data_IF_076686709727
#
_entry.id   IF_076686709727
#
_cell.length_a   1.000
_cell.length_b   1.000
_cell.length_c   1.000
_cell.angle_alpha   90.00
_cell.angle_beta   90.00
_cell.angle_gamma   90.00
#
_symmetry.space_group_name_H-M   'P 1'
#
loop_
_entity.id
_entity.type
_entity.pdbx_description
1 polymer ?
#
# COMPACT_ATOMS: atom_id res chain seq x y z
N UNK A 1 -2.45 19.81 27.65
CA UNK A 1 -3.16 19.63 26.22
C UNK A 1 -4.24 19.82 25.86
N UNK A 2 -5.29 20.91 25.26
CA UNK A 2 -5.97 20.28 24.89
C UNK A 2 -6.76 19.22 23.62
N UNK A 3 -7.67 19.02 24.27
CA UNK A 3 -8.09 17.99 23.32
C UNK A 3 -8.09 18.30 21.63
N UNK A 4 -8.58 19.46 21.36
CA UNK A 4 -8.07 19.75 19.92
C UNK A 4 -6.65 19.47 19.61
N UNK A 5 -5.60 19.98 20.26
CA UNK A 5 -4.47 19.92 20.07
C UNK A 5 -3.62 18.57 19.58
N UNK A 6 -4.37 17.52 20.54
CA UNK A 6 -3.87 16.11 20.64
C UNK A 6 -4.44 15.69 19.37
N UNK A 7 -5.72 15.82 19.14
CA UNK A 7 -6.32 15.60 17.65
C UNK A 7 -5.65 15.68 16.32
N UNK A 8 -5.20 16.94 16.51
CA UNK A 8 -4.31 17.45 15.35
C UNK A 8 -2.79 17.05 15.44
N UNK A 9 -2.02 16.65 16.46
CA UNK A 9 -1.18 16.02 16.62
C UNK A 9 -0.88 14.63 16.03
N UNK A 10 -2.22 13.86 16.36
CA UNK A 10 -2.27 12.81 15.51
C UNK A 10 -2.96 12.75 14.00
N UNK A 11 -3.83 13.86 13.74
CA UNK A 11 -4.09 13.50 12.48
C UNK A 11 -2.91 13.99 11.59
N UNK A 12 -1.88 15.06 11.82
CA UNK A 12 -0.44 15.35 11.20
C UNK A 12 0.58 13.99 11.43
N UNK A 13 0.33 13.12 12.32
CA UNK A 13 1.31 11.75 12.17
C UNK A 13 0.47 11.01 10.81
N UNK A 14 -1.23 10.75 11.15
CA UNK A 14 -1.34 9.83 10.02
C UNK A 14 -1.62 10.30 8.20
N UNK A 15 -1.11 11.51 8.74
CA UNK A 15 -0.92 12.05 7.22
C UNK A 15 0.42 12.20 6.88
N UNK A 16 1.25 12.24 8.00
CA UNK A 16 2.89 11.84 7.56
C UNK A 16 3.24 10.00 7.19
N UNK A 17 2.50 9.33 7.73
CA UNK A 17 2.18 8.05 7.64
C UNK A 17 1.64 8.08 6.23
N UNK A 18 0.68 8.40 5.98
CA UNK A 18 -0.03 8.02 4.50
C UNK A 18 0.94 8.42 3.22
N UNK A 19 1.42 9.43 3.54
CA UNK A 19 2.53 10.10 2.62
C UNK A 19 3.72 9.47 2.05
N UNK A 20 4.00 8.74 3.52
CA UNK A 20 5.60 8.02 3.27
C UNK A 20 5.10 6.83 2.54
N UNK A 21 3.74 6.06 2.68
CA UNK A 21 2.99 4.68 2.06
C UNK A 21 3.20 5.28 0.27
N UNK A 22 2.54 6.21 0.26
CA UNK A 22 2.41 7.24 -0.86
C UNK A 22 3.76 7.24 -1.81
N UNK A 23 4.90 7.29 -1.27
CA UNK A 23 6.49 7.49 -1.66
C UNK A 23 7.36 6.61 -2.38
N UNK A 24 6.68 5.84 -1.04
CA UNK A 24 7.31 4.56 -1.25
C UNK A 24 6.74 3.42 -2.26
N UNK A 25 5.17 3.94 -2.71
CA UNK A 25 4.25 2.65 -4.12
C UNK A 25 4.26 3.32 -4.89
N UNK A 26 4.71 4.76 -5.13
CA UNK A 26 4.95 5.91 -6.26
C UNK A 26 6.39 5.36 -7.05
N UNK A 27 7.25 5.08 -6.14
CA UNK A 27 8.43 4.84 -6.54
C UNK A 27 8.72 3.40 -6.75
N UNK A 28 7.74 2.76 -6.41
CA UNK A 28 7.42 0.75 -6.70
C UNK A 28 7.02 0.64 -8.13
N UNK A 29 5.69 1.44 -8.55
CA UNK A 29 4.90 1.18 -9.63
C UNK A 29 4.38 2.82 -10.25
N UNK A 30 5.09 3.35 -9.78
CA UNK A 30 4.60 4.95 -10.66
C UNK A 30 3.56 5.76 -10.14
N UNK A 31 2.57 5.82 -10.27
CA UNK A 31 1.38 7.16 -9.90
C UNK A 31 0.78 6.40 -8.69
N UNK A 32 -0.13 7.24 -8.08
CA UNK A 32 -0.97 6.84 -7.04
C UNK A 32 -2.04 5.64 -7.09
N UNK A 33 -2.60 5.87 -8.47
CA UNK A 33 -3.58 5.27 -9.25
C UNK A 33 -3.40 3.70 -9.64
N UNK A 34 -2.06 3.73 -10.20
CA UNK A 34 -0.93 2.32 -10.42
C UNK A 34 -0.80 1.70 -9.15
N UNK A 35 -0.68 2.41 -7.88
CA UNK A 35 -0.24 2.08 -7.17
C UNK A 35 -1.45 1.18 -6.36
N UNK A 36 -2.56 2.35 -6.33
CA UNK A 36 -3.93 1.33 -5.48
C UNK A 36 -4.57 -0.18 -6.44
N UNK A 37 -3.86 0.25 -7.79
CA UNK A 37 -4.56 -0.95 -8.42
C UNK A 37 -3.49 -1.72 -8.33
N UNK A 38 -2.34 -2.11 -8.39
CA UNK A 38 -1.16 -3.32 -7.59
C UNK A 38 -1.47 -3.45 -6.92
N UNK A 39 -1.09 -2.57 -6.02
CA UNK A 39 -1.45 -3.19 -4.12
C UNK A 39 -3.03 -3.63 -4.05
N UNK A 40 -4.12 -3.71 -4.50
CA UNK A 40 -5.52 -4.00 -4.68
C UNK A 40 -5.62 -5.80 -5.06
N UNK A 41 -4.55 -5.56 -6.10
CA UNK A 41 -4.43 -7.13 -6.79
C UNK A 41 -3.33 -8.18 -5.78
N UNK A 42 -2.80 -7.44 -5.47
CA UNK A 42 -1.67 -8.37 -4.85
C UNK A 42 -2.19 -8.90 -3.58
N UNK A 43 -2.77 -7.80 -2.79
CA UNK A 43 -3.97 -8.26 -1.45
C UNK A 43 -5.12 -9.37 -1.58
N UNK A 44 -5.25 -8.98 -3.30
CA UNK A 44 -6.75 -9.95 -3.16
C UNK A 44 -6.41 -11.57 -4.08
N UNK A 45 -5.17 -11.63 -4.46
CA UNK A 45 -4.01 -12.64 -4.54
C UNK A 45 -3.79 -13.31 -3.13
N UNK A 46 -3.24 -12.46 -2.25
CA UNK A 46 -3.04 -13.25 -0.94
C UNK A 46 -4.24 -13.24 -0.40
N UNK A 47 -5.55 -12.75 -0.60
CA UNK A 47 -6.83 -13.50 -0.31
C UNK A 47 -7.29 -14.27 -0.84
N UNK A 48 -6.77 -14.77 -1.75
CA UNK A 48 -7.51 -15.80 -2.69
C UNK A 48 -8.80 -15.43 -3.75
N UNK A 49 -9.03 -13.85 -3.87
CA UNK A 49 -9.85 -13.02 -4.56
C UNK A 49 -9.06 -12.63 -5.73
N UNK A 50 -9.64 -13.31 -7.23
CA UNK A 50 -8.47 -12.55 -7.73
C UNK A 50 -9.88 -11.70 -8.95
N UNK A 51 -9.31 -10.92 -9.38
CA UNK A 51 -10.26 -9.39 -9.86
C UNK A 51 -9.95 -9.53 -11.40
N UNK A 52 -10.98 -9.52 -12.16
CA UNK A 52 -10.70 -9.25 -13.82
C UNK A 52 -10.75 -7.42 -13.52
N UNK A 53 -11.19 -7.05 -15.36
CA UNK A 53 -11.26 -5.86 -15.47
C UNK A 53 -12.68 -4.89 -14.39
N UNK A 54 -13.68 -5.46 -14.73
CA UNK A 54 -15.18 -5.38 -14.51
C UNK A 54 -15.05 -5.15 -12.81
N UNK A 55 -14.56 -5.99 -12.32
CA UNK A 55 -14.64 -6.41 -10.43
C UNK A 55 -13.80 -5.56 -9.98
N UNK A 56 -12.22 -5.38 -10.46
CA UNK A 56 -11.45 -4.82 -9.83
C UNK A 56 -12.18 -2.94 -10.05
N UNK A 57 -12.39 -2.58 -11.11
CA UNK A 57 -13.23 -1.06 -11.33
C UNK A 57 -13.88 -0.78 -10.60
N UNK A 58 -15.18 -2.33 -10.37
CA UNK A 58 -16.13 -1.77 -9.10
C UNK A 58 -15.72 -2.32 -7.81
N UNK A 59 -14.86 -2.32 -7.68
CA UNK A 59 -14.20 -2.35 -6.06
C UNK A 59 -13.47 -1.30 -5.90
N UNK A 60 -13.22 -0.39 -7.19
CA UNK A 60 -11.90 0.91 -6.54
C UNK A 60 -12.99 1.57 -6.84
N UNK A 61 -14.15 1.97 -7.11
CA UNK A 61 -15.23 2.91 -7.53
C UNK A 61 -14.27 3.80 -9.03
N UNK A 62 -13.66 3.55 -9.66
CA UNK A 62 -13.07 3.97 -11.04
C UNK A 62 -13.62 3.48 -12.02
N UNK A 63 -14.05 4.46 -12.94
CA UNK A 63 -14.61 4.71 -14.46
C UNK A 63 -13.68 3.42 -15.26
N UNK A 64 -13.92 2.56 -15.67
CA UNK A 64 -14.08 0.99 -16.40
C UNK A 64 -13.11 1.15 -17.79
N UNK A 65 -13.45 2.65 -18.78
CA UNK A 65 -11.84 3.30 -19.34
C UNK A 65 -10.96 3.28 -18.50
N UNK A 66 -10.90 4.07 -17.37
CA UNK A 66 -9.89 4.58 -16.68
C UNK A 66 -8.69 3.20 -16.45
N UNK A 67 -9.83 2.38 -15.56
CA UNK A 67 -8.76 1.08 -15.25
C UNK A 67 -8.68 0.29 -16.12
N UNK A 68 -9.13 0.08 -16.96
CA UNK A 68 -8.73 -1.13 -18.50
C UNK A 68 -7.18 0.24 -19.06
N UNK A 69 -7.46 1.59 -19.31
CA UNK A 69 -6.72 2.25 -19.74
C UNK A 69 -4.82 1.95 -18.46
N UNK A 70 -5.02 2.05 -17.31
CA UNK A 70 -3.95 1.78 -16.38
C UNK A 70 -3.64 0.38 -16.27
N UNK A 71 -4.22 -0.70 -16.60
CA UNK A 71 -3.77 -2.11 -16.67
C UNK A 71 -3.45 -2.34 -17.75
N UNK A 72 -3.39 -1.79 -18.91
CA UNK A 72 -2.67 -1.71 -20.24
C UNK A 72 -1.15 -1.51 -19.95
N UNK A 73 -1.28 -0.60 -19.32
CA UNK A 73 -0.17 0.41 -18.83
C UNK A 73 0.94 -0.32 -17.79
N UNK A 74 0.42 -1.01 -17.11
CA UNK A 74 0.67 -2.07 -15.96
C UNK A 74 1.16 -3.29 -16.24
N UNK A 75 0.88 -3.48 -17.59
CA UNK A 75 0.62 -4.54 -17.85
C UNK A 75 2.31 -4.63 -19.03
N UNK A 76 2.30 -3.26 -19.92
CA UNK A 76 3.07 -2.81 -20.30
C UNK A 76 4.66 -2.74 -19.56
N UNK A 77 4.55 -2.62 -18.22
CA UNK A 77 5.85 -1.97 -17.33
C UNK A 77 5.87 -3.47 -16.43
N UNK A 78 5.25 -4.18 -16.75
CA UNK A 78 5.85 -5.58 -16.29
C UNK A 78 5.41 -5.73 -14.86
N UNK A 79 4.47 -5.34 -14.36
CA UNK A 79 4.05 -4.84 -13.04
C UNK A 79 2.60 -6.20 -13.04
N UNK A 80 2.24 -6.30 -13.34
CA UNK A 80 0.85 -6.92 -13.81
C UNK A 80 0.47 -7.87 -15.10
N UNK A 81 0.09 -8.95 -15.00
CA UNK A 81 -0.12 -9.93 -16.09
C UNK A 81 -1.77 -10.51 -16.40
N UNK A 82 -2.04 -10.80 -17.32
CA UNK A 82 -3.38 -11.45 -17.08
C UNK A 82 -3.69 -13.15 -17.36
N UNK A 83 -3.67 -14.08 -16.41
CA UNK A 83 -3.76 -15.31 -16.67
C UNK A 83 -5.35 -15.69 -16.91
N UNK A 84 -5.47 -16.55 -17.84
CA UNK A 84 -7.00 -17.43 -18.35
C UNK A 84 -7.08 -18.48 -17.23
N UNK A 85 -8.56 -18.12 -16.41
CA UNK A 85 -8.87 -19.36 -16.07
C UNK A 85 -10.45 -19.58 -16.28
N UNK A 86 -10.74 -21.46 -17.18
CA UNK A 86 -11.70 -21.23 -17.60
C UNK A 86 -12.09 -20.11 -18.88
N UNK A 87 -13.29 -19.76 -18.36
CA UNK A 87 -13.83 -18.50 -19.52
C UNK A 87 -13.48 -17.40 -18.63
N UNK A 88 -12.97 -17.23 -17.50
CA UNK A 88 -12.54 -15.63 -17.07
C UNK A 88 -11.03 -15.53 -17.12
N UNK A 89 -10.99 -14.24 -17.71
CA UNK A 89 -9.25 -13.49 -17.19
C UNK A 89 -9.24 -12.73 -15.98
N UNK A 90 -8.18 -13.60 -14.95
CA UNK A 90 -8.00 -12.77 -13.98
C UNK A 90 -6.81 -11.93 -13.81
N UNK A 91 -6.49 -10.63 -13.40
CA UNK A 91 -5.31 -10.13 -13.59
C UNK A 91 -4.60 -10.79 -11.90
N UNK A 92 -3.16 -11.10 -12.38
CA UNK A 92 -2.45 -11.37 -10.97
C UNK A 92 -1.21 -10.07 -10.96
N UNK A 93 -0.69 -9.72 -10.28
CA UNK A 93 0.74 -9.27 -10.00
C UNK A 93 1.76 -10.04 -10.55
N UNK A 94 2.61 -9.51 -11.03
CA UNK A 94 3.92 -10.38 -11.60
C UNK A 94 5.10 -10.61 -10.38
N UNK A 95 6.00 -11.29 -10.68
CA UNK A 95 6.86 -11.75 -9.56
C UNK A 95 7.39 -10.51 -9.60
N UNK A 96 7.65 -9.97 -10.40
CA UNK A 96 8.46 -8.67 -10.25
C UNK A 96 7.96 -7.81 -9.27
N UNK A 97 6.96 -7.58 -9.76
CA UNK A 97 6.14 -6.47 -8.43
C UNK A 97 6.01 -7.27 -7.02
N UNK A 98 6.04 -8.55 -6.72
CA UNK A 98 6.02 -9.06 -5.54
C UNK A 98 7.61 -9.22 -5.28
N UNK A 99 8.44 -9.23 -5.19
CA UNK A 99 10.37 -9.06 -5.13
C UNK A 99 10.17 -7.70 -5.27
N UNK A 100 9.77 -6.25 -5.84
CA UNK A 100 9.90 -4.84 -5.34
C UNK A 100 8.99 -4.42 -3.82
N UNK A 101 7.53 -5.01 -3.71
CA UNK A 101 7.13 -5.01 -2.92
C UNK A 101 7.94 -5.48 -1.54
N UNK A 102 8.53 -6.66 -1.76
CA UNK A 102 9.26 -7.52 -0.59
C UNK A 102 10.45 -6.31 -0.55
N UNK A 103 11.40 -5.86 -0.96
CA UNK A 103 12.36 -4.85 -0.72
C UNK A 103 11.83 -3.68 -0.17
N UNK A 104 10.62 -3.37 -0.41
CA UNK A 104 10.22 -2.57 0.50
C UNK A 104 9.55 -2.96 1.86
N UNK A 105 9.52 -3.76 2.67
CA UNK A 105 8.56 -4.16 3.52
C UNK A 105 9.69 -3.99 4.83
N UNK A 106 10.57 -3.76 4.85
CA UNK A 106 11.29 -2.97 5.99
C UNK A 106 11.23 -1.28 6.05
N UNK A 107 11.02 -0.79 4.80
CA UNK A 107 10.53 0.82 5.13
C UNK A 107 9.57 0.77 5.53
N UNK A 108 8.67 0.14 4.80
CA UNK A 108 6.84 0.28 5.32
C UNK A 108 7.06 -0.54 7.05
N UNK A 109 7.46 -1.35 7.27
CA UNK A 109 7.27 -1.64 9.00
C UNK A 109 7.75 -0.43 9.65
N UNK A 110 8.78 0.10 9.06
CA UNK A 110 9.50 1.08 9.63
C UNK A 110 8.24 2.54 9.87
N UNK A 111 8.16 2.49 8.56
CA UNK A 111 6.76 3.77 8.26
C UNK A 111 5.36 3.21 9.88
N UNK A 112 5.06 2.32 9.66
CA UNK A 112 4.16 2.27 10.94
C UNK A 112 4.34 2.18 12.42
N UNK A 113 5.78 2.11 12.22
CA UNK A 113 6.04 1.72 13.46
C UNK A 113 6.56 3.46 14.07
N UNK A 114 6.84 4.08 13.01
CA UNK A 114 7.25 5.52 13.51
C UNK A 114 5.57 6.19 13.75
N UNK A 115 4.23 5.97 13.17
CA UNK A 115 3.19 6.03 13.16
C UNK A 115 2.65 5.76 14.79
N UNK A 116 3.17 4.78 15.26
CA UNK A 116 2.66 4.00 16.16
C UNK A 116 3.58 4.29 17.64
N UNK A 117 4.73 5.28 17.30
CA UNK A 117 5.35 6.12 18.51
C UNK A 117 5.54 6.91 18.37
N UNK A 118 4.78 7.80 17.55
CA UNK A 118 4.13 9.21 17.42
C UNK A 118 4.06 10.39 18.15
N UNK A 119 2.80 9.51 19.16
CA UNK A 119 2.20 10.31 19.70
C UNK A 119 3.00 11.21 21.10
N UNK A 120 2.46 11.78 21.47
CA UNK A 120 3.41 13.14 22.40
C UNK A 120 2.89 11.56 24.16
N UNK A 121 4.42 11.71 24.77
CA UNK A 121 4.70 11.25 25.49
C UNK A 121 5.10 9.40 25.25
N UNK A 122 4.01 8.98 24.64
CA UNK A 122 3.85 7.55 24.20
C UNK A 122 5.33 7.26 23.49
N UNK A 123 5.54 7.85 22.70
CA UNK A 123 7.40 7.54 21.61
C UNK A 123 8.69 8.06 22.53
N UNK A 124 8.80 8.72 24.08
CA UNK A 124 9.84 8.51 24.88
C UNK A 124 9.83 7.37 25.85
N UNK A 125 8.39 6.50 26.28
CA UNK A 125 8.62 5.79 27.38
C UNK A 125 9.13 4.36 26.19
N UNK A 126 8.22 4.32 25.46
CA UNK A 126 8.63 3.41 24.13
C UNK A 126 10.50 3.05 23.86
N UNK A 127 11.07 3.87 23.57
CA UNK A 127 11.59 4.76 23.41
C UNK A 127 12.92 3.73 24.86
N UNK A 128 12.80 4.28 25.80
CA UNK A 128 13.22 3.95 26.98
C UNK A 128 13.26 2.74 27.16
N UNK A 129 12.25 1.61 27.15
CA UNK A 129 11.90 0.55 27.10
C UNK A 129 12.70 -0.19 26.16
N UNK A 130 12.49 0.24 24.65
CA UNK A 130 13.52 -0.60 24.27
C UNK A 130 14.94 -0.88 24.42
N UNK A 131 15.86 0.42 24.38
CA UNK A 131 16.52 0.42 24.70
C UNK A 131 17.20 -0.58 25.87
N UNK A 132 16.23 -0.73 26.91
CA UNK A 132 16.76 -1.37 28.24
C UNK A 132 16.79 -2.92 27.65
N UNK A 133 15.91 -3.51 26.93
CA UNK A 133 15.39 -5.12 26.66
C UNK A 133 16.70 -4.93 25.51
N UNK A 134 17.43 -3.78 24.92
CA UNK A 134 18.53 -4.47 24.13
C UNK A 134 20.08 -4.52 24.68
N UNK A 135 20.21 -4.09 26.40
CA UNK A 135 20.96 -4.27 27.27
C UNK A 135 20.98 -5.51 27.91
#
# INVERSE_FOLDING_TARGET
MQETEIRQVVQAQIIECLNRFYAIETGLWGGPLDALIVRTIITGKIEGRFYDLSSLSMTLGLPLSTTHRKILELEASGFLERVRSGRSTHLVPTRRSCVELDKSFEEMVSTLQRLYRGGPGLGEDRRGSASRERL
#
